data_IF_668845088513
#
_entry.id   IF_668845088513
#
_cell.length_a   1.000
_cell.length_b   1.000
_cell.length_c   1.000
_cell.angle_alpha   90.00
_cell.angle_beta   90.00
_cell.angle_gamma   90.00
#
_symmetry.space_group_name_H-M   'P 1'
#
loop_
_entity.id
_entity.type
_entity.pdbx_description
1 polymer ?
#
# COMPACT_ATOMS: atom_id res chain seq x y z
N UNK A 1 -27.47 11.62 -21.52
CA UNK A 1 -27.85 11.83 -22.84
C UNK A 1 -26.50 10.83 -23.26
N UNK A 2 -26.86 9.46 -23.71
CA UNK A 2 -27.76 9.22 -24.96
C UNK A 2 -28.19 7.70 -25.27
N UNK A 3 -29.16 6.94 -25.02
CA UNK A 3 -29.10 5.47 -25.07
C UNK A 3 -29.52 5.77 -26.78
N UNK A 4 -29.40 4.55 -27.64
CA UNK A 4 -30.03 4.51 -29.35
C UNK A 4 -30.14 2.92 -28.58
N UNK A 5 -31.19 2.39 -28.95
CA UNK A 5 -32.47 1.36 -28.82
C UNK A 5 -32.36 1.53 -30.81
N UNK A 6 -32.37 0.50 -31.34
CA UNK A 6 -33.21 0.33 -32.42
C UNK A 6 -33.11 -1.16 -33.05
N UNK A 7 -34.37 -1.68 -33.59
CA UNK A 7 -34.94 -2.62 -33.87
C UNK A 7 -34.98 -2.80 -35.48
N UNK A 8 -35.19 -4.12 -36.03
CA UNK A 8 -35.67 -4.24 -37.12
C UNK A 8 -35.89 -5.83 -37.44
N UNK A 9 -37.15 -5.45 -37.33
CA UNK A 9 -38.36 -6.62 -37.78
C UNK A 9 -39.39 -6.63 -39.25
N UNK A 10 -40.06 -7.61 -39.65
CA UNK A 10 -40.57 -7.55 -40.87
C UNK A 10 -39.37 -9.02 -41.75
N UNK A 11 -40.10 -9.42 -42.71
CA UNK A 11 -41.62 -9.79 -43.15
C UNK A 11 -42.08 -11.09 -43.11
N UNK A 12 -43.52 -11.22 -43.37
CA UNK A 12 -44.48 -12.11 -43.09
C UNK A 12 -44.90 -12.20 -44.94
N UNK A 13 -45.27 -13.48 -44.72
CA UNK A 13 -46.34 -14.40 -45.93
C UNK A 13 -47.17 -15.36 -45.43
N UNK A 14 -48.63 -14.66 -45.44
CA UNK A 14 -49.62 -15.63 -45.85
C UNK A 14 -50.18 -15.43 -47.09
N UNK A 15 -50.50 -16.45 -47.43
CA UNK A 15 -51.62 -16.81 -48.45
C UNK A 15 -52.76 -17.91 -48.26
N UNK A 16 -54.19 -17.34 -48.13
CA UNK A 16 -55.36 -17.70 -47.92
C UNK A 16 -55.72 -17.74 -49.41
N UNK A 17 -56.66 -18.59 -49.38
CA UNK A 17 -57.93 -18.96 -50.54
C UNK A 17 -58.25 -20.70 -51.46
N UNK A 18 -59.18 -20.92 -51.68
CA UNK A 18 -60.34 -20.86 -51.83
C UNK A 18 -60.80 -21.71 -52.15
N UNK A 19 -62.38 -22.25 -51.75
CA UNK A 19 -63.49 -23.87 -52.06
C UNK A 19 -63.48 -24.29 -53.43
N UNK A 20 -63.42 -25.59 -53.34
CA UNK A 20 -64.42 -26.32 -54.02
C UNK A 20 -64.81 -26.17 -55.56
N UNK A 21 -64.81 -27.60 -56.48
CA UNK A 21 -65.69 -27.82 -56.97
C UNK A 21 -64.59 -29.66 -57.44
N UNK A 22 -65.76 -30.37 -58.35
CA UNK A 22 -65.83 -31.57 -58.61
C UNK A 22 -64.81 -31.66 -59.39
N UNK A 23 -64.26 -33.15 -60.30
CA UNK A 23 -63.78 -33.59 -61.56
C UNK A 23 -63.55 -35.27 -60.76
N UNK A 24 -64.76 -35.82 -61.16
CA UNK A 24 -64.56 -37.95 -60.80
C UNK A 24 -64.05 -37.96 -61.91
N UNK A 25 -63.35 -37.88 -62.12
CA UNK A 25 -62.24 -39.10 -63.38
C UNK A 25 -61.83 -40.38 -62.45
N UNK A 26 -62.28 -41.45 -62.48
CA UNK A 26 -61.73 -42.84 -61.98
C UNK A 26 -60.78 -43.64 -63.45
N UNK A 27 -59.59 -44.11 -63.38
CA UNK A 27 -59.02 -44.95 -64.38
C UNK A 27 -59.11 -45.96 -63.50
N UNK A 28 -59.57 -47.73 -64.19
CA UNK A 28 -59.13 -48.70 -63.20
C UNK A 28 -58.04 -49.64 -63.51
N UNK A 29 -57.29 -49.35 -62.57
CA UNK A 29 -56.14 -51.13 -62.51
C UNK A 29 -55.42 -50.98 -61.17
N UNK A 30 -55.93 -51.90 -60.02
CA UNK A 30 -55.50 -53.10 -60.08
C UNK A 30 -54.92 -53.09 -58.69
N UNK A 31 -54.86 -53.95 -57.96
CA UNK A 31 -54.27 -54.07 -56.30
C UNK A 31 -54.42 -52.84 -56.03
N UNK A 32 -56.01 -52.49 -55.14
CA UNK A 32 -56.04 -52.10 -53.84
C UNK A 32 -55.28 -53.11 -52.79
N UNK A 33 -53.96 -52.70 -52.59
CA UNK A 33 -53.43 -53.27 -51.06
C UNK A 33 -54.40 -53.14 -50.05
N UNK A 34 -53.97 -54.17 -49.40
CA UNK A 34 -54.80 -54.01 -48.08
C UNK A 34 -54.87 -52.76 -47.26
N UNK A 35 -55.69 -51.84 -47.83
CA UNK A 35 -55.14 -51.10 -46.59
C UNK A 35 -55.50 -51.27 -45.06
N UNK A 36 -54.55 -52.08 -44.38
CA UNK A 36 -54.27 -52.74 -42.95
C UNK A 36 -54.72 -51.71 -42.40
N UNK A 37 -55.47 -51.24 -41.62
CA UNK A 37 -56.28 -50.08 -40.69
C UNK A 37 -55.32 -50.52 -39.31
N UNK A 38 -54.20 -49.67 -39.28
CA UNK A 38 -54.06 -49.88 -38.04
C UNK A 38 -54.83 -49.91 -36.88
N UNK A 39 -54.66 -50.64 -36.14
CA UNK A 39 -55.59 -50.29 -35.00
C UNK A 39 -54.53 -49.56 -33.92
N UNK A 40 -55.85 -49.04 -33.13
CA UNK A 40 -55.47 -47.31 -32.54
C UNK A 40 -54.43 -47.70 -31.40
N UNK A 41 -54.65 -49.14 -31.09
CA UNK A 41 -53.23 -48.89 -30.52
C UNK A 41 -51.71 -48.75 -30.82
N UNK A 42 -51.51 -49.64 -32.35
CA UNK A 42 -50.44 -49.25 -33.21
C UNK A 42 -50.28 -47.87 -33.42
N UNK A 43 -51.56 -47.25 -33.67
CA UNK A 43 -51.27 -45.40 -33.93
C UNK A 43 -50.85 -44.96 -33.05
N UNK A 44 -51.68 -45.06 -31.24
CA UNK A 44 -51.16 -44.25 -30.27
C UNK A 44 -49.45 -44.73 -30.11
N UNK A 45 -48.73 -45.60 -30.48
CA UNK A 45 -47.06 -46.19 -30.36
C UNK A 45 -46.77 -45.89 -31.48
N UNK A 46 -46.91 -45.11 -32.69
CA UNK A 46 -46.34 -44.46 -33.22
C UNK A 46 -46.50 -43.55 -32.64
N UNK A 47 -47.32 -42.52 -32.50
CA UNK A 47 -47.61 -41.25 -32.01
C UNK A 47 -46.38 -40.83 -30.91
N UNK A 48 -46.61 -41.92 -29.93
CA UNK A 48 -45.58 -41.61 -28.70
C UNK A 48 -43.89 -41.91 -29.30
N UNK A 49 -43.81 -42.68 -30.34
CA UNK A 49 -42.65 -42.93 -30.67
C UNK A 49 -42.00 -41.44 -31.59
N UNK A 50 -42.77 -40.80 -32.37
CA UNK A 50 -42.71 -39.61 -33.05
C UNK A 50 -42.44 -38.56 -31.46
N UNK A 51 -43.23 -38.43 -30.93
CA UNK A 51 -42.91 -37.78 -29.37
C UNK A 51 -41.77 -37.93 -29.19
N UNK A 52 -41.37 -38.94 -29.08
CA UNK A 52 -40.05 -39.26 -28.44
C UNK A 52 -38.88 -38.62 -29.27
N UNK A 53 -39.11 -39.18 -30.78
CA UNK A 53 -38.16 -38.59 -31.32
C UNK A 53 -37.80 -37.05 -31.42
N UNK A 54 -38.96 -36.71 -31.61
CA UNK A 54 -38.72 -35.02 -31.14
C UNK A 54 -37.92 -34.45 -29.95
N UNK A 55 -38.55 -35.02 -29.16
CA UNK A 55 -37.56 -34.73 -27.41
C UNK A 55 -36.30 -35.21 -27.86
N UNK A 56 -36.13 -36.42 -28.00
CA UNK A 56 -34.50 -36.67 -28.71
C UNK A 56 -33.86 -35.22 -29.32
N UNK A 57 -34.08 -35.23 -30.85
CA UNK A 57 -33.88 -34.55 -31.21
C UNK A 57 -33.54 -32.83 -30.24
N UNK A 58 -34.62 -32.60 -29.55
CA UNK A 58 -34.65 -31.02 -29.19
C UNK A 58 -33.20 -31.75 -28.02
N UNK A 59 -33.64 -32.51 -27.38
CA UNK A 59 -31.75 -32.84 -26.32
C UNK A 59 -30.29 -32.76 -26.90
N UNK A 60 -30.64 -33.36 -28.05
CA UNK A 60 -29.49 -33.45 -28.64
C UNK A 60 -28.57 -31.86 -29.18
N UNK A 61 -29.73 -30.99 -29.86
CA UNK A 61 -29.43 -29.54 -30.01
C UNK A 61 -28.97 -29.04 -29.02
N UNK A 62 -29.08 -29.16 -27.54
CA UNK A 62 -29.34 -28.38 -26.49
C UNK A 62 -28.05 -29.15 -25.85
N UNK A 63 -27.86 -30.27 -26.13
CA UNK A 63 -26.12 -31.12 -26.30
C UNK A 63 -25.02 -30.09 -26.42
N UNK A 64 -25.54 -30.19 -28.18
CA UNK A 64 -24.69 -29.76 -28.54
C UNK A 64 -24.29 -27.93 -28.46
N UNK A 65 -25.03 -27.42 -28.14
CA UNK A 65 -25.46 -26.12 -27.46
C UNK A 65 -24.58 -25.80 -26.84
N UNK A 66 -24.63 -26.68 -25.14
CA UNK A 66 -23.70 -26.68 -24.08
C UNK A 66 -22.21 -27.12 -24.56
N UNK A 67 -22.46 -28.12 -24.94
CA UNK A 67 -20.66 -28.40 -25.73
C UNK A 67 -19.89 -26.60 -26.15
N UNK A 68 -20.53 -26.35 -26.79
CA UNK A 68 -19.97 -25.26 -27.46
C UNK A 68 -19.77 -23.70 -26.33
N UNK A 69 -20.74 -23.95 -25.01
CA UNK A 69 -20.55 -22.85 -24.13
C UNK A 69 -19.40 -23.81 -23.53
N UNK A 70 -19.04 -24.48 -23.18
CA UNK A 70 -18.18 -25.08 -22.70
C UNK A 70 -16.71 -24.93 -23.16
N UNK A 71 -16.85 -25.29 -24.36
CA UNK A 71 -15.43 -25.01 -25.17
C UNK A 71 -15.01 -23.22 -24.86
N UNK A 72 -16.26 -22.63 -25.21
CA UNK A 72 -15.83 -21.12 -25.09
C UNK A 72 -15.19 -20.75 -23.67
N UNK A 73 -16.34 -21.15 -22.62
CA UNK A 73 -15.33 -21.34 -20.82
C UNK A 73 -14.40 -21.57 -20.62
N UNK A 74 -14.04 -22.59 -21.66
CA UNK A 74 -12.16 -23.10 -21.43
C UNK A 74 -11.41 -22.19 -21.53
N UNK A 75 -11.62 -21.82 -23.11
CA UNK A 75 -10.49 -21.17 -23.53
C UNK A 75 -10.53 -19.95 -22.78
N UNK A 76 -11.72 -19.29 -22.43
CA UNK A 76 -11.56 -17.73 -21.50
C UNK A 76 -11.01 -18.10 -20.20
N UNK A 77 -11.20 -19.76 -19.79
CA UNK A 77 -10.05 -19.81 -18.23
C UNK A 77 -8.65 -20.12 -18.98
N UNK A 78 -8.25 -20.03 -20.13
CA UNK A 78 -7.03 -20.85 -20.10
C UNK A 78 -6.64 -19.36 -20.55
N UNK A 79 -7.29 -18.27 -21.58
CA UNK A 79 -6.55 -17.06 -21.49
C UNK A 79 -6.39 -15.92 -20.12
N UNK A 80 -7.64 -16.14 -19.12
CA UNK A 80 -7.28 -15.85 -17.78
C UNK A 80 -6.27 -16.55 -16.97
N UNK A 81 -5.72 -17.62 -17.15
CA UNK A 81 -4.64 -18.22 -16.61
C UNK A 81 -3.41 -17.82 -16.91
N UNK A 82 -3.37 -17.51 -18.85
CA UNK A 82 -2.31 -16.61 -18.70
C UNK A 82 -1.95 -15.23 -18.09
N UNK A 83 -3.23 -14.21 -18.33
CA UNK A 83 -3.26 -13.23 -17.51
C UNK A 83 -2.61 -13.19 -16.44
N UNK A 84 -3.59 -13.87 -15.35
CA UNK A 84 -2.66 -14.13 -14.29
C UNK A 84 -1.00 -14.52 -13.79
N UNK A 85 -0.82 -15.35 -14.99
CA UNK A 85 0.39 -15.35 -15.05
C UNK A 85 1.08 -14.84 -15.45
N UNK A 86 0.85 -13.79 -16.48
CA UNK A 86 1.26 -12.53 -16.72
C UNK A 86 1.86 -11.34 -15.69
N UNK A 87 0.31 -11.37 -15.38
CA UNK A 87 0.23 -10.40 -13.93
C UNK A 87 1.00 -10.97 -12.84
N UNK A 88 1.10 -11.96 -12.63
CA UNK A 88 2.39 -12.54 -11.24
C UNK A 88 3.99 -12.31 -11.65
N UNK A 89 3.84 -12.13 -13.30
CA UNK A 89 5.43 -12.29 -13.50
C UNK A 89 5.73 -10.44 -13.62
N UNK A 90 4.94 -9.84 -13.67
CA UNK A 90 4.66 -8.22 -13.83
C UNK A 90 4.52 -7.87 -12.18
N UNK A 91 4.25 -8.53 -11.29
CA UNK A 91 4.43 -8.44 -10.02
C UNK A 91 5.22 -8.57 -9.50
N UNK A 92 6.26 -9.84 -10.24
CA UNK A 92 7.44 -9.93 -9.36
C UNK A 92 8.35 -9.19 -9.98
N UNK A 93 8.46 -9.13 -11.36
CA UNK A 93 9.34 -7.66 -11.50
C UNK A 93 9.14 -6.32 -11.10
N UNK A 94 8.14 -5.94 -10.76
CA UNK A 94 7.68 -4.62 -9.71
C UNK A 94 7.98 -4.87 -8.55
N UNK A 95 8.03 -5.96 -7.92
CA UNK A 95 8.88 -6.20 -6.16
C UNK A 95 10.14 -6.44 -6.29
N UNK A 96 10.49 -6.68 -8.02
CA UNK A 96 12.56 -6.35 -7.97
C UNK A 96 12.08 -5.12 -8.73
N UNK A 97 12.00 -3.69 -8.94
CA UNK A 97 12.32 -3.23 -9.36
C UNK A 97 12.09 -1.44 -9.10
N UNK A 98 12.05 -1.83 -7.34
CA UNK A 98 12.60 -0.63 -6.49
C UNK A 98 14.08 -0.57 -6.30
N UNK A 99 14.39 -0.58 -7.42
CA UNK A 99 15.82 0.10 -7.22
C UNK A 99 16.13 1.28 -5.98
N UNK A 100 17.04 0.99 -5.23
CA UNK A 100 16.97 2.01 -4.12
C UNK A 100 18.08 2.74 -4.99
N UNK A 101 18.62 4.28 -5.05
CA UNK A 101 19.43 5.58 -5.54
C UNK A 101 20.76 4.45 -5.92
N UNK A 102 21.16 3.61 -4.91
CA UNK A 102 22.51 2.83 -5.16
C UNK A 102 22.13 1.83 -6.30
N UNK A 103 21.62 1.63 -6.83
CA UNK A 103 21.37 0.63 -8.04
C UNK A 103 20.80 -1.14 -7.15
N UNK A 104 20.89 -0.93 -6.16
CA UNK A 104 20.57 -2.41 -5.60
C UNK A 104 18.98 -2.82 -5.42
N UNK A 105 18.78 -3.58 -6.17
CA UNK A 105 17.34 -4.55 -6.00
C UNK A 105 16.91 -4.61 -5.02
N UNK A 106 15.57 -4.17 -3.94
CA UNK A 106 15.13 -4.37 -2.89
C UNK A 106 13.80 -4.88 -2.87
N UNK A 107 13.84 -6.12 -2.14
CA UNK A 107 12.82 -7.04 -1.80
C UNK A 107 12.02 -6.36 -0.63
N UNK A 108 10.80 -5.55 -0.43
CA UNK A 108 10.69 -4.64 0.32
C UNK A 108 9.64 -5.89 1.80
N UNK A 109 9.72 -6.92 1.74
CA UNK A 109 9.11 -7.89 2.36
C UNK A 109 9.89 -7.94 3.71
N UNK A 110 11.44 -8.14 2.79
CA UNK A 110 12.81 -8.46 3.47
C UNK A 110 13.25 -7.73 4.34
N UNK A 111 13.36 -6.42 3.51
CA UNK A 111 13.51 -4.71 4.45
C UNK A 111 12.97 -4.54 5.02
N UNK A 112 11.45 -5.13 5.06
CA UNK A 112 10.82 -4.45 6.27
C UNK A 112 10.85 -5.56 7.37
N UNK A 113 10.89 -6.82 7.47
CA UNK A 113 11.56 -7.86 8.31
C UNK A 113 12.54 -7.56 8.74
N UNK A 114 13.39 -6.92 7.98
CA UNK A 114 14.84 -6.73 9.02
C UNK A 114 14.81 -4.61 9.56
N UNK A 115 14.28 -4.48 8.83
CA UNK A 115 13.98 -2.92 9.97
C UNK A 115 13.24 -3.49 11.17
N UNK A 116 12.07 -4.51 10.98
CA UNK A 116 11.26 -4.59 12.60
C UNK A 116 12.41 -5.57 13.71
N UNK A 117 13.15 -6.05 12.76
CA UNK A 117 14.46 -6.80 14.02
C UNK A 117 15.42 -5.62 14.25
N UNK A 118 16.02 -4.65 13.85
CA UNK A 118 16.89 -3.90 13.93
C UNK A 118 15.88 -2.81 15.08
N UNK A 119 14.61 -2.75 14.96
CA UNK A 119 13.92 -1.94 15.91
C UNK A 119 13.96 -2.67 17.05
N UNK A 120 13.52 -3.95 17.10
CA UNK A 120 13.57 -4.58 18.68
C UNK A 120 14.49 -4.62 19.15
N UNK A 121 15.90 -4.46 18.44
CA UNK A 121 17.22 -4.77 19.33
C UNK A 121 17.58 -3.07 19.43
N UNK A 122 17.05 -2.07 19.08
CA UNK A 122 17.70 -0.85 19.32
C UNK A 122 16.63 -0.76 20.32
N UNK A 123 15.27 -1.07 20.43
CA UNK A 123 14.38 -0.98 21.76
C UNK A 123 15.03 -1.86 23.11
N UNK A 124 15.66 -2.69 22.84
CA UNK A 124 16.62 -3.93 24.08
C UNK A 124 17.55 -2.94 24.61
N UNK A 125 18.36 -2.37 23.50
CA UNK A 125 19.92 -1.84 24.02
C UNK A 125 18.71 -0.29 24.67
N UNK A 126 18.41 0.62 24.78
CA UNK A 126 17.46 1.77 25.32
C UNK A 126 17.19 1.32 26.47
N UNK A 127 16.38 0.27 26.70
CA UNK A 127 16.08 -0.61 27.93
C UNK A 127 17.24 -0.39 28.74
N UNK A 128 18.10 -1.60 28.33
CA UNK A 128 19.38 -1.83 29.53
C UNK A 128 20.05 -0.94 29.68
N UNK A 129 20.52 0.46 28.55
CA UNK A 129 20.96 1.78 28.74
C UNK A 129 20.13 2.39 29.92
N UNK A 130 19.36 2.36 29.83
CA UNK A 130 18.09 3.19 30.83
C UNK A 130 18.49 2.74 32.34
N UNK A 131 18.32 0.87 32.37
CA UNK A 131 18.25 0.54 33.89
C UNK A 131 19.98 0.56 34.05
N UNK A 132 20.72 1.21 33.52
CA UNK A 132 22.81 1.14 33.79
C UNK A 132 22.15 2.79 34.27
N UNK A 133 21.89 3.30 33.54
CA UNK A 133 22.26 5.02 33.91
C UNK A 133 21.00 5.40 35.53
N UNK A 134 19.93 4.18 35.33
CA UNK A 134 19.54 4.34 36.71
C UNK A 134 20.05 3.71 37.95
N UNK A 135 20.79 2.65 37.72
CA UNK A 135 21.66 1.84 38.51
C UNK A 135 22.83 2.98 39.16
N UNK A 136 23.13 3.46 37.73
CA UNK A 136 24.43 4.20 38.29
C UNK A 136 23.99 5.59 39.16
N UNK A 137 22.68 6.17 38.61
CA UNK A 137 22.13 7.55 39.77
C UNK A 137 22.11 6.98 40.97
N UNK A 138 21.51 5.68 41.17
CA UNK A 138 21.45 5.23 42.58
C UNK A 138 22.53 4.84 43.11
N UNK A 139 23.33 4.47 42.87
CA UNK A 139 25.24 4.20 43.11
C UNK A 139 25.35 5.65 43.38
N UNK A 140 25.40 6.82 42.87
CA UNK A 140 26.06 8.02 43.11
C UNK A 140 25.26 8.28 44.44
N UNK A 141 23.91 8.53 44.00
CA UNK A 141 22.74 9.11 45.33
C UNK A 141 23.36 8.07 46.67
N UNK A 142 23.43 6.88 46.71
CA UNK A 142 24.23 6.18 47.89
C UNK A 142 25.81 6.77 48.43
N UNK A 143 26.88 7.00 47.42
CA UNK A 143 27.82 7.48 47.48
C UNK A 143 28.12 8.94 48.25
N UNK A 144 26.96 9.74 47.71
CA UNK A 144 26.68 11.37 48.03
C UNK A 144 26.34 11.26 49.63
N UNK A 145 25.07 9.80 49.77
CA UNK A 145 24.75 9.81 51.49
C UNK A 145 26.34 9.36 52.14
N UNK A 146 27.26 8.36 52.20
CA UNK A 146 27.93 8.13 52.27
C UNK A 146 29.24 9.09 52.92
N UNK A 147 29.02 9.65 51.51
CA UNK A 147 30.52 10.66 51.77
C UNK A 147 29.97 12.28 52.72
N UNK A 148 28.72 12.13 53.71
CA UNK A 148 28.86 13.50 54.41
C UNK A 148 29.46 12.95 56.12
N UNK A 149 30.24 13.31 56.97
CA UNK A 149 30.94 14.58 57.00
C UNK A 149 32.34 15.26 56.52
N UNK A 150 32.50 16.11 56.38
CA UNK A 150 33.81 16.35 56.61
C UNK A 150 34.40 17.22 55.29
N UNK A 151 34.38 18.01 54.71
CA UNK A 151 35.35 18.65 54.49
C UNK A 151 35.01 20.45 53.52
N UNK A 152 34.63 21.85 53.82
CA UNK A 152 33.92 22.72 53.24
C UNK A 152 35.34 23.34 51.68
N UNK A 153 36.13 22.92 51.55
CA UNK A 153 37.37 22.95 50.67
C UNK A 153 36.97 22.59 48.89
N UNK A 154 36.90 21.49 48.33
CA UNK A 154 36.70 21.60 47.54
C UNK A 154 35.65 21.77 46.40
N UNK A 155 34.24 22.36 47.17
CA UNK A 155 33.34 22.89 46.39
C UNK A 155 33.28 23.47 45.23
N UNK A 156 34.52 24.41 44.77
CA UNK A 156 34.69 25.08 43.52
C UNK A 156 34.31 24.36 42.32
N UNK A 157 34.85 22.66 41.84
CA UNK A 157 34.54 22.27 40.88
C UNK A 157 33.81 21.48 40.38
N UNK A 158 32.97 21.22 41.63
CA UNK A 158 31.64 20.22 41.14
C UNK A 158 30.62 20.49 40.86
N UNK A 159 30.37 22.24 41.36
CA UNK A 159 29.09 23.01 40.87
C UNK A 159 28.87 23.63 39.71
N UNK A 160 30.23 23.43 38.63
CA UNK A 160 30.06 24.52 37.86
C UNK A 160 29.77 23.18 36.52
N UNK A 161 29.95 22.10 36.63
CA UNK A 161 29.61 20.98 35.49
C UNK A 161 28.38 20.75 35.65
N UNK A 162 27.21 20.79 36.07
CA UNK A 162 25.96 20.48 36.60
C UNK A 162 25.56 22.20 35.68
N UNK A 163 25.88 23.09 36.25
CA UNK A 163 25.72 24.47 36.08
C UNK A 163 25.63 24.59 34.05
N UNK A 164 26.75 24.59 34.17
CA UNK A 164 27.34 24.79 32.17
C UNK A 164 26.84 23.90 31.73
N UNK A 165 26.40 22.38 32.23
CA UNK A 165 25.80 21.16 30.89
C UNK A 165 24.22 21.74 30.78
N UNK A 166 23.35 22.10 31.88
CA UNK A 166 21.84 22.96 31.57
C UNK A 166 22.09 24.36 30.44
N UNK A 167 23.00 25.15 31.04
CA UNK A 167 23.32 26.05 30.08
C UNK A 167 23.64 25.39 28.91
N UNK A 168 24.15 24.68 28.52
CA UNK A 168 24.71 24.27 26.87
C UNK A 168 23.28 23.71 26.58
N UNK A 169 22.58 22.97 27.45
CA UNK A 169 21.16 22.43 26.67
C UNK A 169 20.24 23.06 26.35
N UNK A 170 19.98 24.50 27.29
CA UNK A 170 18.99 25.38 26.80
C UNK A 170 18.60 25.83 25.30
N UNK A 171 20.25 26.19 24.47
CA UNK A 171 19.45 26.24 23.43
C UNK A 171 19.35 24.94 22.59
N UNK A 172 19.89 24.12 22.50
CA UNK A 172 19.36 22.88 21.85
C UNK A 172 17.93 22.59 22.08
N UNK A 173 17.54 22.64 23.13
CA UNK A 173 16.27 22.66 23.51
C UNK A 173 15.16 23.35 23.27
N UNK A 174 15.71 24.71 23.24
CA UNK A 174 15.01 25.79 22.56
C UNK A 174 14.75 25.12 20.90
N UNK A 175 15.86 24.77 19.95
CA UNK A 175 15.62 24.32 19.01
C UNK A 175 14.70 23.74 18.31
N UNK A 176 14.80 22.07 19.65
CA UNK A 176 14.13 20.71 19.46
C UNK A 176 12.90 21.60 19.24
N UNK A 177 11.93 22.24 20.20
CA UNK A 177 11.01 23.02 20.52
C UNK A 177 10.73 23.62 18.98
N UNK A 178 11.13 24.15 18.70
CA UNK A 178 11.02 24.33 17.38
C UNK A 178 11.18 23.91 16.08
N UNK A 179 11.83 22.74 16.08
CA UNK A 179 11.88 21.62 14.93
C UNK A 179 10.39 21.09 14.91
N UNK A 180 10.36 20.52 16.30
CA UNK A 180 8.59 19.85 16.77
C UNK A 180 7.38 21.03 16.62
N UNK A 181 7.47 22.13 16.57
CA UNK A 181 6.48 22.83 16.25
C UNK A 181 6.15 22.97 14.65
N UNK A 182 7.47 23.64 13.80
CA UNK A 182 7.09 22.63 12.95
C UNK A 182 6.70 21.85 11.84
N UNK A 183 7.19 20.66 12.39
CA UNK A 183 7.23 19.01 12.67
C UNK A 183 5.47 18.73 12.54
N UNK A 184 4.72 19.39 13.60
CA UNK A 184 3.41 19.34 14.09
C UNK A 184 2.38 20.08 13.23
N UNK A 185 3.18 21.04 12.36
CA UNK A 185 2.53 22.19 11.68
C UNK A 185 2.59 21.60 10.16
N UNK A 186 3.48 20.41 9.56
CA UNK A 186 3.61 19.79 8.78
C UNK A 186 2.54 18.74 8.67
N UNK A 187 2.39 18.47 10.10
CA UNK A 187 1.23 16.42 9.99
C UNK A 187 0.03 17.05 10.07
N UNK A 188 -0.31 18.48 9.99
CA UNK A 188 -1.51 19.01 10.18
C UNK A 188 -2.19 18.50 9.23
N UNK A 189 -3.44 17.59 9.12
CA UNK A 189 -4.15 17.55 8.28
C UNK A 189 -5.12 18.28 7.53
N UNK A 190 -5.53 19.70 8.15
CA UNK A 190 -5.90 20.74 7.67
C UNK A 190 -5.03 21.52 6.79
N UNK A 191 -3.84 21.03 6.58
CA UNK A 191 -2.85 22.40 5.91
C UNK A 191 -3.23 20.89 4.78
N UNK A 192 -3.26 21.95 3.28
CA UNK A 192 -3.46 21.54 2.08
C UNK A 192 -1.84 21.60 1.56
N UNK A 193 -1.48 20.53 0.62
CA UNK A 193 -0.04 20.32 0.17
C UNK A 193 0.41 21.95 -0.69
N UNK A 194 -0.61 22.13 -1.47
CA UNK A 194 -0.39 23.74 -1.99
C UNK A 194 -0.02 24.64 -1.03
N UNK A 195 -0.57 24.82 0.02
CA UNK A 195 -0.27 25.45 1.09
C UNK A 195 0.57 25.19 1.85
N UNK A 196 1.66 24.91 1.98
CA UNK A 196 2.83 24.09 2.69
C UNK A 196 3.67 25.22 2.57
N UNK A 197 4.40 25.48 1.11
CA UNK A 197 5.41 26.18 0.70
C UNK A 197 5.02 27.80 1.61
N UNK A 198 3.47 28.27 1.17
CA UNK A 198 3.65 29.68 1.44
C UNK A 198 3.33 29.34 2.36
N UNK A 199 2.62 28.97 3.83
CA UNK A 199 2.84 28.85 5.51
C UNK A 199 3.48 28.14 6.05
N UNK A 200 4.79 27.60 5.66
CA UNK A 200 5.56 27.24 6.29
C UNK A 200 7.24 27.90 5.91
N UNK A 201 7.46 28.25 4.78
CA UNK A 201 8.81 28.94 4.82
C UNK A 201 9.33 29.77 5.37
N UNK A 202 8.20 31.16 5.75
CA UNK A 202 8.82 31.76 7.11
C UNK A 202 9.32 31.23 8.48
N UNK A 203 8.86 29.82 8.83
CA UNK A 203 8.30 29.09 9.76
C UNK A 203 10.41 28.01 10.09
N UNK A 204 10.18 27.76 8.43
CA UNK A 204 11.67 26.49 8.44
C UNK A 204 12.78 27.85 8.18
N UNK A 205 12.56 28.78 7.32
CA UNK A 205 13.69 29.90 7.58
C UNK A 205 14.08 30.64 8.96
N UNK A 206 13.21 30.70 9.74
CA UNK A 206 13.41 30.71 10.91
C UNK A 206 13.98 29.91 11.62
N UNK A 207 13.89 28.79 11.90
CA UNK A 207 14.40 27.70 12.43
C UNK A 207 16.21 26.96 11.74
N UNK A 208 16.11 28.02 10.37
CA UNK A 208 16.97 27.73 9.99
C UNK A 208 18.12 29.02 10.41
N UNK A 209 17.89 30.25 10.35
CA UNK A 209 18.27 31.16 11.09
C UNK A 209 18.76 30.88 12.20
N UNK A 210 18.27 30.40 13.61
CA UNK A 210 18.54 29.78 14.49
C UNK A 210 19.51 29.34 14.50
N UNK A 211 19.44 27.87 13.98
CA UNK A 211 20.57 26.98 13.69
C UNK A 211 22.11 27.76 13.23
N UNK A 212 21.63 28.72 12.44
CA UNK A 212 22.85 29.03 12.03
C UNK A 212 23.80 30.31 13.33
N UNK A 213 22.72 30.55 14.17
CA UNK A 213 23.18 31.39 15.04
C UNK A 213 23.53 30.91 16.33
N UNK A 214 23.40 29.55 16.17
CA UNK A 214 23.79 28.46 17.18
C UNK A 214 24.95 28.09 16.77
N UNK A 215 25.04 28.03 15.36
CA UNK A 215 26.21 27.49 14.80
C UNK A 215 27.61 28.97 14.76
N UNK A 216 27.41 29.94 14.72
CA UNK A 216 28.17 31.40 14.92
C UNK A 216 28.70 31.37 16.44
N UNK A 217 27.71 31.27 17.78
CA UNK A 217 27.76 31.62 18.68
C UNK A 217 29.35 30.32 19.22
N UNK A 218 28.91 29.14 18.23
CA UNK A 218 30.25 28.32 18.85
C UNK A 218 31.61 28.69 18.30
N UNK A 219 31.80 29.53 17.19
CA UNK A 219 32.82 29.93 17.02
C UNK A 219 33.60 31.08 17.52
N UNK A 220 33.22 31.46 19.01
CA UNK A 220 33.51 32.57 20.13
C UNK A 220 34.12 31.64 20.84
N UNK A 221 33.75 30.16 21.35
CA UNK A 221 34.10 29.37 22.75
C UNK A 221 35.04 28.40 22.46
N UNK A 222 36.03 28.65 21.60
CA UNK A 222 37.37 27.81 21.68
C UNK A 222 38.09 28.08 22.49
N UNK A 223 37.83 28.32 23.72
CA UNK A 223 38.65 28.16 24.81
C UNK A 223 39.50 26.49 24.91
N UNK A 224 40.58 26.62 24.51
CA UNK A 224 41.12 25.59 24.78
C UNK A 224 42.03 24.84 26.02
N UNK A 225 41.00 23.68 26.54
CA UNK A 225 41.60 23.19 27.92
C UNK A 225 43.18 23.15 27.71
N UNK A 226 44.11 23.44 28.65
CA UNK A 226 45.57 23.18 28.64
C UNK A 226 45.80 21.95 28.11
N UNK A 227 45.41 20.75 28.45
CA UNK A 227 45.27 19.20 27.93
C UNK A 227 45.19 19.27 26.63
N UNK A 228 44.67 20.07 25.81
CA UNK A 228 44.92 19.51 24.15
C UNK A 228 43.85 18.63 23.89
N UNK A 229 42.71 17.93 24.72
CA UNK A 229 41.29 17.44 24.49
C UNK A 229 39.85 18.09 24.36
N UNK A 230 39.24 18.25 23.85
CA UNK A 230 38.68 19.20 23.78
C UNK A 230 37.43 18.44 24.56
N UNK A 231 36.56 19.65 25.89
CA UNK A 231 35.89 19.22 26.98
C UNK A 231 34.42 17.96 26.30
N UNK A 232 34.05 17.54 26.53
CA UNK A 232 32.94 16.22 26.08
C UNK A 232 31.57 17.48 25.75
N UNK A 233 31.80 18.56 26.23
CA UNK A 233 30.63 19.38 26.08
C UNK A 233 30.32 20.16 24.70
N UNK A 234 31.89 20.07 24.22
CA UNK A 234 31.79 20.15 22.45
C UNK A 234 31.66 19.29 21.56
N UNK A 235 31.96 17.93 22.01
CA UNK A 235 31.32 17.36 20.97
C UNK A 235 29.76 16.59 20.87
N UNK A 236 29.26 16.88 22.05
CA UNK A 236 28.02 16.94 22.52
C UNK A 236 27.30 17.99 21.73
N UNK A 237 27.66 18.87 21.48
CA UNK A 237 27.17 19.98 20.67
C UNK A 237 27.61 19.95 19.36
N UNK A 238 28.10 19.61 19.25
CA UNK A 238 28.83 19.29 17.50
C UNK A 238 27.53 18.17 16.98
N UNK A 239 27.20 17.29 17.61
CA UNK A 239 26.44 16.02 17.17
C UNK A 239 25.00 16.76 17.05
N UNK A 240 24.77 17.47 17.85
CA UNK A 240 23.91 18.34 18.16
C UNK A 240 23.29 19.51 17.20
N UNK A 241 24.63 20.36 16.61
CA UNK A 241 24.41 20.98 15.01
C UNK A 241 24.39 20.14 14.31
N UNK A 242 25.18 18.82 13.89
CA UNK A 242 24.62 17.93 12.88
C UNK A 242 23.40 17.71 12.62
N UNK A 243 22.66 16.89 13.84
CA UNK A 243 21.04 16.56 13.89
C UNK A 243 20.44 17.74 12.96
N UNK A 244 20.53 18.77 14.13
CA UNK A 244 20.12 20.08 13.39
C UNK A 244 20.23 20.78 12.02
N UNK A 245 20.96 20.38 11.37
CA UNK A 245 21.46 20.70 9.54
C UNK A 245 20.65 19.58 9.20
N UNK A 246 20.70 18.37 9.23
CA UNK A 246 20.32 17.51 8.91
C UNK A 246 18.60 17.58 8.95
N UNK A 247 17.54 18.01 10.13
CA UNK A 247 16.27 18.63 10.33
C UNK A 247 15.89 19.79 9.68
N UNK A 248 16.89 20.47 9.78
CA UNK A 248 16.51 21.81 8.92
C UNK A 248 15.94 21.52 7.27
N UNK A 249 17.30 20.15 6.73
CA UNK A 249 17.14 19.90 4.96
C UNK A 249 16.10 19.30 5.02
N UNK A 250 15.53 18.59 6.18
CA UNK A 250 14.53 17.74 5.21
C UNK A 250 13.21 18.13 5.57
N UNK A 251 13.22 19.52 6.87
CA UNK A 251 12.26 20.03 6.78
C UNK A 251 11.91 20.83 5.48
N UNK A 252 13.32 21.60 4.80
CA UNK A 252 12.89 22.02 3.56
C UNK A 252 12.50 21.09 2.53
N UNK A 253 13.18 20.06 2.07
CA UNK A 253 12.53 19.00 1.04
C UNK A 253 11.14 19.09 1.56
N UNK A 254 10.23 18.73 2.79
CA UNK A 254 9.32 18.53 2.31
C UNK A 254 7.94 19.77 2.41
N UNK A 255 8.77 20.59 2.40
CA UNK A 255 7.83 21.88 2.05
C UNK A 255 7.74 22.56 1.04
N UNK A 256 8.96 22.16 -0.11
CA UNK A 256 9.24 21.99 -1.53
C UNK A 256 8.65 20.76 -1.94
N UNK A 257 8.27 20.23 -1.75
CA UNK A 257 7.34 18.75 -2.49
C UNK A 257 5.72 18.94 -2.38
#
# INVERSE_FOLDING_TARGET
MTSISTNTAMAAAQSKGGRLAGGKERSPTGATLPRVGLDDATVALITENEGMLQCIATLQHEVDKQKERLDAAREERESLVYEVAELRSQLGLAVSEATLSSGKVINYKTEYENLLVAFDAVTRDRDANKAQIDAATKWEKQQMQQQAPSTARDRGHARELPLTLSAALKMPNMLAGRAESVSAKLLDPALRPADRHSKMHKDVEGLEASVRQYKSAREYTTAVTADGEPPADLQIRQCVVVLLDILVKLLKDAVTR
#
